data_IF_884431634284
#
_entry.id   IF_884431634284
#
_cell.length_a   1.000
_cell.length_b   1.000
_cell.length_c   1.000
_cell.angle_alpha   90.00
_cell.angle_beta   90.00
_cell.angle_gamma   90.00
#
_symmetry.space_group_name_H-M   'P 1'
#
loop_
_entity.id
_entity.type
_entity.pdbx_description
1 polymer ?
#
# COMPACT_ATOMS: atom_id res chain seq x y z
N UNK A 1 -31.43 8.60 22.46
CA UNK A 1 -30.12 7.98 21.40
C UNK A 1 -29.25 7.82 21.97
N UNK A 2 -28.10 6.84 21.13
CA UNK A 2 -27.01 6.48 21.59
C UNK A 2 -26.07 7.19 21.03
N UNK A 3 -25.14 7.85 22.29
CA UNK A 3 -24.02 8.42 21.62
C UNK A 3 -23.26 7.97 21.22
N UNK A 4 -21.34 8.49 20.65
CA UNK A 4 -20.89 7.78 19.83
C UNK A 4 -20.19 6.92 20.50
N UNK A 5 -20.00 7.14 21.53
CA UNK A 5 -19.49 5.96 22.75
C UNK A 5 -20.03 4.51 23.21
N UNK A 6 -21.71 4.88 22.83
CA UNK A 6 -22.35 3.62 22.58
C UNK A 6 -22.39 2.81 21.68
N UNK A 7 -22.03 3.82 20.40
CA UNK A 7 -22.10 2.81 19.09
C UNK A 7 -20.79 2.23 18.47
N UNK A 8 -19.67 2.96 19.36
CA UNK A 8 -18.38 2.07 19.12
C UNK A 8 -17.97 0.85 20.16
N UNK A 9 -18.78 1.31 21.00
CA UNK A 9 -18.75 -0.37 22.24
C UNK A 9 -19.66 -1.24 21.28
N UNK A 10 -20.39 -1.10 20.60
CA UNK A 10 -21.11 -2.17 19.97
C UNK A 10 -20.54 -2.18 18.92
N UNK A 11 -19.66 -1.79 18.22
CA UNK A 11 -18.96 -2.16 17.07
C UNK A 11 -18.54 -3.63 17.67
N UNK A 12 -18.41 -4.68 16.26
CA UNK A 12 -17.73 -5.62 16.88
C UNK A 12 -16.14 -5.73 16.47
N UNK A 13 -15.33 -5.93 17.22
CA UNK A 13 -14.04 -5.66 17.21
C UNK A 13 -13.25 -6.33 15.75
N UNK A 14 -13.99 -7.68 15.90
CA UNK A 14 -13.23 -8.46 14.45
C UNK A 14 -14.08 -7.98 12.70
N UNK A 15 -15.00 -6.78 12.71
CA UNK A 15 -15.05 -6.06 11.76
C UNK A 15 -14.59 -4.73 11.39
N UNK A 16 -13.67 -4.58 12.50
CA UNK A 16 -12.02 -3.82 12.32
C UNK A 16 -11.10 -4.66 11.17
N UNK A 17 -11.39 -4.79 10.36
CA UNK A 17 -10.77 -5.65 8.90
C UNK A 17 -10.17 -4.51 8.30
N UNK A 18 -9.11 -4.72 7.77
CA UNK A 18 -8.32 -3.59 6.90
C UNK A 18 -9.15 -3.65 5.73
N UNK A 19 -9.26 -2.92 4.84
CA UNK A 19 -10.17 -2.55 3.52
C UNK A 19 -9.36 -3.28 2.00
N UNK A 20 -9.95 -4.21 1.53
CA UNK A 20 -9.31 -5.20 0.40
C UNK A 20 -9.98 -4.87 -0.81
N UNK A 21 -9.17 -4.68 -2.00
CA UNK A 21 -9.60 -4.71 -3.38
C UNK A 21 -8.47 -5.50 -4.12
N UNK A 22 -9.71 -5.77 -5.46
CA UNK A 22 -8.72 -6.51 -6.16
C UNK A 22 -8.56 -5.30 -7.55
N UNK A 23 -7.50 -5.43 -8.17
CA UNK A 23 -7.04 -4.14 -8.81
C UNK A 23 -6.22 -4.95 -10.34
N UNK A 24 -6.80 -4.41 -11.79
CA UNK A 24 -5.89 -5.82 -13.05
C UNK A 24 -5.03 -4.56 -13.59
N UNK A 25 -3.71 -5.12 -13.32
CA UNK A 25 -2.89 -4.36 -14.09
C UNK A 25 -3.20 -5.21 -16.17
N UNK A 26 -3.59 -4.20 -16.77
CA UNK A 26 -4.40 -3.98 -18.43
C UNK A 26 -3.06 -4.70 -19.04
N UNK A 27 -2.18 -3.83 -18.86
CA UNK A 27 -0.48 -4.41 -19.59
C UNK A 27 -0.39 -5.54 -19.86
N UNK A 28 0.01 -6.16 -18.61
CA UNK A 28 0.09 -7.18 -17.68
C UNK A 28 -0.51 -8.71 -18.36
N UNK A 29 -1.65 -7.99 -18.05
CA UNK A 29 -3.03 -8.72 -18.81
C UNK A 29 -2.62 -9.08 -20.77
N UNK A 30 -2.13 -8.61 -21.04
CA UNK A 30 -2.80 -8.24 -22.47
C UNK A 30 -1.16 -8.87 -22.84
N UNK A 31 -0.42 -9.07 -22.11
CA UNK A 31 0.87 -9.59 -22.49
C UNK A 31 0.76 -11.03 -22.14
N UNK A 32 -0.01 -11.45 -21.01
CA UNK A 32 -0.02 -13.00 -20.13
C UNK A 32 -1.03 -14.11 -21.48
N UNK A 33 -1.78 -12.81 -21.93
CA UNK A 33 -3.17 -13.31 -22.73
C UNK A 33 -4.04 -14.20 -21.68
N UNK A 34 -4.04 -13.78 -19.93
CA UNK A 34 -4.96 -13.49 -19.40
C UNK A 34 -5.18 -12.68 -18.35
N UNK A 35 -6.53 -12.26 -17.15
CA UNK A 35 -6.33 -11.25 -16.40
C UNK A 35 -5.13 -11.17 -15.08
N UNK A 36 -4.49 -10.74 -15.39
CA UNK A 36 -3.46 -10.22 -14.28
C UNK A 36 -3.99 -9.40 -13.24
N UNK A 37 -4.60 -9.74 -12.12
CA UNK A 37 -5.05 -9.70 -10.81
C UNK A 37 -4.43 -9.24 -9.57
N UNK A 38 -4.58 -8.10 -8.79
CA UNK A 38 -3.73 -8.39 -7.98
C UNK A 38 -4.83 -7.91 -6.87
N UNK A 39 -4.56 -8.41 -5.87
CA UNK A 39 -5.69 -7.87 -4.78
C UNK A 39 -4.59 -7.91 -3.22
N UNK A 40 -5.16 -5.73 -3.01
CA UNK A 40 -4.46 -5.03 -2.74
C UNK A 40 -5.16 -5.15 -1.45
N UNK A 41 -4.43 -4.78 -0.09
CA UNK A 41 -5.14 -4.08 1.03
C UNK A 41 -4.10 -3.22 1.98
N UNK A 42 -5.87 -2.38 2.69
CA UNK A 42 -4.97 -1.25 3.62
C UNK A 42 -3.61 -1.62 4.41
N UNK A 43 -3.22 -0.54 4.51
CA UNK A 43 -2.07 -0.56 5.91
C UNK A 43 -2.64 -0.22 6.85
N UNK A 44 -2.03 -0.47 8.21
CA UNK A 44 -2.49 -0.29 9.19
C UNK A 44 -1.33 0.92 9.77
N UNK A 45 -1.21 1.34 10.86
CA UNK A 45 -0.61 2.98 11.29
C UNK A 45 0.69 2.11 11.45
N UNK A 46 1.04 1.41 12.22
CA UNK A 46 2.10 0.58 12.36
C UNK A 46 3.45 0.73 11.21
N UNK A 47 2.35 -0.17 10.37
CA UNK A 47 3.16 -0.56 9.14
C UNK A 47 3.99 0.91 8.66
N UNK A 48 2.62 1.82 8.27
CA UNK A 48 2.65 3.04 7.71
C UNK A 48 3.85 3.29 8.82
N UNK A 49 4.14 3.84 9.59
CA UNK A 49 5.02 4.41 10.36
C UNK A 49 6.33 3.28 10.21
N UNK A 50 6.44 2.16 10.19
CA UNK A 50 7.27 1.69 9.38
C UNK A 50 8.27 1.63 8.18
N UNK A 51 7.72 2.05 7.43
CA UNK A 51 7.59 2.85 6.14
C UNK A 51 8.32 4.05 6.32
N UNK A 52 8.02 4.77 6.97
CA UNK A 52 8.61 6.40 7.04
C UNK A 52 9.84 6.10 7.16
N UNK A 53 9.98 5.24 8.42
CA UNK A 53 11.41 5.43 9.41
C UNK A 53 11.94 4.31 8.64
N UNK A 54 11.92 3.58 8.34
CA UNK A 54 12.96 3.17 6.69
C UNK A 54 13.11 3.97 5.54
N UNK A 55 12.35 4.86 5.27
CA UNK A 55 12.63 5.93 4.03
C UNK A 55 13.12 7.26 4.36
N UNK A 56 13.52 7.63 5.77
CA UNK A 56 13.99 8.83 6.05
C UNK A 56 15.37 8.93 6.67
N UNK A 57 16.25 9.15 5.63
CA UNK A 57 18.08 9.44 6.12
C UNK A 57 18.13 10.44 7.31
N UNK A 58 18.68 10.56 8.08
CA UNK A 58 19.31 11.76 8.76
C UNK A 58 20.53 11.82 8.75
N UNK A 59 21.15 12.98 8.39
CA UNK A 59 22.82 13.09 8.20
C UNK A 59 23.09 14.23 9.55
N UNK A 60 23.70 13.29 10.48
CA UNK A 60 23.64 14.02 11.47
C UNK A 60 24.98 15.20 11.76
N UNK A 61 25.72 15.45 10.51
CA UNK A 61 26.62 16.60 10.01
C UNK A 61 25.64 18.10 9.44
N UNK A 62 24.62 17.89 8.77
CA UNK A 62 23.64 18.32 8.64
C UNK A 62 22.72 19.16 9.15
N UNK A 63 22.02 17.97 9.99
CA UNK A 63 21.06 17.78 11.35
C UNK A 63 19.91 17.84 10.21
N UNK A 64 19.50 17.66 9.04
CA UNK A 64 18.91 17.23 8.09
C UNK A 64 18.17 15.94 7.74
N UNK A 65 17.15 16.04 7.81
CA UNK A 65 16.49 14.53 7.21
C UNK A 65 15.43 14.70 5.92
N UNK A 66 16.42 13.55 5.28
CA UNK A 66 15.96 13.51 3.68
C UNK A 66 15.00 12.26 3.91
N UNK A 67 13.94 12.39 2.63
CA UNK A 67 12.87 11.74 2.47
C UNK A 67 12.97 10.76 0.76
N UNK A 68 13.30 9.56 1.36
CA UNK A 68 12.75 8.59 0.01
C UNK A 68 11.87 8.37 0.04
N UNK A 69 11.00 9.03 -0.76
CA UNK A 69 9.69 9.12 -1.71
C UNK A 69 9.39 7.79 -2.68
N UNK A 70 10.35 7.26 -3.29
CA UNK A 70 10.25 6.29 -4.02
C UNK A 70 10.68 4.84 -2.69
N UNK A 71 11.09 4.71 -2.21
CA UNK A 71 11.71 3.75 -1.15
C UNK A 71 9.75 3.76 -0.31
N UNK A 72 9.59 4.56 0.20
CA UNK A 72 7.83 4.88 0.72
C UNK A 72 7.07 3.75 -0.49
N UNK A 73 7.05 4.31 -1.63
CA UNK A 73 6.18 3.93 -2.98
C UNK A 73 6.42 2.39 -3.09
N UNK A 74 7.82 1.95 -2.95
CA UNK A 74 8.20 0.45 -3.10
C UNK A 74 7.75 -0.57 -1.76
N UNK A 75 7.54 0.54 -0.81
CA UNK A 75 7.65 -0.55 0.39
C UNK A 75 6.33 -0.92 0.95
N UNK A 76 5.20 0.22 0.45
CA UNK A 76 3.96 0.54 0.77
C UNK A 76 3.46 -0.40 -0.69
N UNK A 77 3.87 -0.55 -1.58
CA UNK A 77 3.31 -1.81 -2.97
C UNK A 77 3.83 -3.31 -2.03
N UNK A 78 4.77 -3.41 -1.87
CA UNK A 78 5.45 -4.51 -1.31
C UNK A 78 4.22 -4.92 0.47
N UNK A 79 3.52 -4.06 1.32
CA UNK A 79 3.19 -4.71 2.31
C UNK A 79 1.74 -4.50 2.09
N UNK A 80 1.54 -3.59 0.86
CA UNK A 80 0.04 -3.52 0.62
C UNK A 80 -0.60 -4.67 -0.46
N UNK A 81 0.85 -5.25 -1.29
CA UNK A 81 0.06 -6.01 -2.14
C UNK A 81 -0.26 -7.40 -1.23
N UNK A 82 -1.85 -8.09 -1.50
CA UNK A 82 -1.70 -9.68 -0.87
C UNK A 82 -1.34 -10.79 -1.42
N UNK A 83 -1.97 -10.92 -3.10
CA UNK A 83 -1.66 -11.70 -3.89
C UNK A 83 -1.34 -10.89 -5.38
N UNK A 84 -0.50 -11.46 -6.10
CA UNK A 84 0.31 -12.55 -5.87
C UNK A 84 1.78 -11.98 -4.56
N UNK A 85 2.29 -13.05 -3.64
CA UNK A 85 3.12 -12.25 -2.80
C UNK A 85 4.73 -12.29 -3.57
N UNK A 86 4.81 -10.89 -3.63
CA UNK A 86 5.57 -10.51 -4.27
C UNK A 86 7.21 -10.86 -3.66
N UNK A 87 7.39 -11.43 -2.17
CA UNK A 87 8.64 -12.38 -1.90
C UNK A 87 8.47 -13.08 -2.58
N UNK A 88 7.57 -13.76 -2.88
CA UNK A 88 8.07 -15.30 -3.23
C UNK A 88 9.23 -15.53 -4.22
N UNK A 89 9.94 -16.26 -3.72
CA UNK A 89 11.25 -17.10 -4.46
C UNK A 89 11.02 -16.95 -6.01
N UNK A 90 10.12 -18.30 -5.97
CA UNK A 90 9.94 -18.21 -7.39
C UNK A 90 9.97 -17.47 -8.54
N UNK A 91 9.28 -16.23 -7.81
CA UNK A 91 9.43 -15.05 -8.74
C UNK A 91 10.14 -14.28 -8.74
N UNK A 92 11.12 -14.06 -7.89
CA UNK A 92 12.72 -13.78 -7.71
C UNK A 92 13.49 -14.21 -8.77
N UNK A 93 13.42 -15.77 -8.63
CA UNK A 93 14.36 -16.57 -9.37
C UNK A 93 13.87 -16.21 -10.66
N UNK A 94 12.78 -16.66 -11.28
CA UNK A 94 12.06 -16.46 -12.62
C UNK A 94 12.15 -14.85 -12.90
N UNK A 95 12.37 -14.12 -12.62
CA UNK A 95 12.66 -12.65 -12.87
C UNK A 95 14.18 -12.56 -12.75
N UNK A 96 15.01 -13.56 -12.09
CA UNK A 96 16.28 -13.13 -11.89
C UNK A 96 16.54 -11.86 -11.48
N UNK A 97 15.82 -11.88 -9.83
CA UNK A 97 16.06 -10.41 -9.52
C UNK A 97 16.65 -10.83 -8.12
N UNK A 98 17.36 -9.89 -7.33
CA UNK A 98 18.03 -10.45 -5.76
C UNK A 98 16.71 -9.97 -4.91
N UNK A 99 15.96 -9.05 -5.39
CA UNK A 99 15.18 -8.53 -3.97
C UNK A 99 13.89 -8.42 -4.56
N UNK A 100 12.79 -8.27 -4.08
CA UNK A 100 11.50 -7.62 -3.93
C UNK A 100 11.19 -6.40 -4.55
N UNK A 101 12.20 -5.59 -3.85
CA UNK A 101 11.91 -4.18 -5.00
C UNK A 101 12.59 -3.78 -6.54
N UNK A 102 13.11 -4.89 -6.70
CA UNK A 102 13.92 -5.42 -8.32
C UNK A 102 12.91 -5.84 -8.98
N UNK A 103 11.92 -6.64 -8.26
CA UNK A 103 11.22 -7.63 -8.58
C UNK A 103 9.96 -6.04 -9.17
N UNK A 104 9.57 -5.08 -8.06
CA UNK A 104 8.67 -4.24 -8.37
C UNK A 104 8.86 -3.36 -9.46
N UNK A 105 10.18 -2.75 -9.68
CA UNK A 105 10.95 -2.31 -9.94
C UNK A 105 10.64 -2.41 -12.27
N UNK A 106 10.94 -4.54 -11.83
CA UNK A 106 11.22 -4.79 -13.43
C UNK A 106 9.74 -5.17 -14.09
N UNK A 107 8.44 -5.56 -13.42
CA UNK A 107 7.42 -6.00 -13.25
C UNK A 107 6.22 -4.75 -14.10
N UNK A 108 6.63 -3.24 -13.43
CA UNK A 108 5.99 -2.39 -13.28
C UNK A 108 6.56 -1.31 -13.55
N UNK A 109 5.46 -0.31 -14.57
CA UNK A 109 6.34 1.56 -15.06
C UNK A 109 5.86 1.70 -14.02
N UNK A 110 6.56 2.89 -14.22
CA UNK A 110 6.79 3.81 -13.51
C UNK A 110 4.87 4.28 -13.02
N UNK A 111 4.18 4.52 -14.08
CA UNK A 111 2.75 4.94 -13.43
C UNK A 111 1.85 3.76 -12.99
N UNK A 112 2.45 2.40 -13.32
CA UNK A 112 1.90 1.34 -12.40
C UNK A 112 1.95 1.45 -11.62
N UNK A 113 3.16 1.72 -10.79
CA UNK A 113 3.96 2.13 -9.31
C UNK A 113 2.82 3.08 -8.82
N UNK A 114 2.71 3.95 -9.17
CA UNK A 114 1.96 5.20 -8.71
C UNK A 114 0.88 4.82 -8.38
N UNK A 115 0.47 4.16 -9.67
CA UNK A 115 -1.19 3.71 -9.43
C UNK A 115 -1.56 3.04 -8.26
N UNK A 116 -0.56 1.88 -8.24
CA UNK A 116 -0.62 0.73 -7.43
C UNK A 116 -0.66 0.97 -5.63
N UNK A 117 -0.05 2.39 -5.62
CA UNK A 117 0.53 2.99 -4.38
C UNK A 117 -0.55 3.97 -3.86
N UNK A 118 -1.03 4.83 -4.86
CA UNK A 118 -2.13 5.31 -4.71
C UNK A 118 -3.52 4.85 -4.01
N UNK A 119 -3.78 3.77 -4.89
CA UNK A 119 -4.82 2.92 -4.61
C UNK A 119 -4.50 2.12 -3.35
N UNK A 120 -3.74 1.61 -3.11
CA UNK A 120 -3.26 1.48 -1.52
C UNK A 120 -3.41 2.14 -0.35
N UNK A 121 -2.47 3.30 -0.55
CA UNK A 121 -2.94 4.56 0.35
C UNK A 121 -4.80 5.24 0.36
N UNK A 122 -4.97 5.29 -0.92
CA UNK A 122 -6.88 5.57 -0.94
C UNK A 122 -7.30 4.22 0.36
N UNK A 123 -6.90 3.25 0.05
CA UNK A 123 -7.77 2.13 1.09
C UNK A 123 -6.89 2.35 2.79
N UNK A 124 -5.92 2.90 2.69
CA UNK A 124 -5.49 3.18 3.80
C UNK A 124 -6.30 4.09 4.36
N UNK A 125 -6.76 4.99 3.94
CA UNK A 125 -7.69 6.37 4.29
C UNK A 125 -7.18 7.58 4.46
N UNK A 126 -5.94 7.50 3.05
CA UNK A 126 -5.58 8.99 2.57
C UNK A 126 -5.99 9.52 1.33
N UNK A 127 -6.93 9.07 1.49
CA UNK A 127 -8.38 9.61 0.14
C UNK A 127 -9.53 10.57 0.60
N UNK A 128 -9.47 11.17 -0.25
CA UNK A 128 -10.70 12.05 0.17
C UNK A 128 -12.18 12.13 1.01
N UNK A 129 -12.53 10.67 0.19
CA UNK A 129 -13.61 9.69 0.95
C UNK A 129 -13.23 8.70 2.22
N UNK A 130 -12.30 9.37 3.49
CA UNK A 130 -12.11 8.85 4.57
C UNK A 130 -12.52 9.26 5.39
N UNK A 131 -12.82 10.69 5.51
CA UNK A 131 -13.74 11.78 6.57
C UNK A 131 -14.14 12.51 5.72
N UNK A 132 -15.49 12.72 6.27
CA UNK A 132 -16.50 14.01 5.99
C UNK A 132 -16.76 15.10 6.99
N UNK A 133 -16.58 16.12 6.61
CA UNK A 133 -17.02 17.43 7.45
C UNK A 133 -18.40 17.51 7.72
N UNK A 134 -19.35 17.09 8.87
CA UNK A 134 -20.63 17.68 9.65
C UNK A 134 -20.62 18.75 9.51
N UNK A 135 -20.86 19.63 9.08
CA UNK A 135 -21.76 21.48 9.53
C UNK A 135 -22.53 21.14 10.46
N UNK A 136 -22.09 22.23 11.12
CA UNK A 136 -23.49 22.11 12.25
C UNK A 136 -24.31 22.88 12.07
N UNK A 137 -25.93 22.56 12.03
CA UNK A 137 -27.11 23.35 12.10
C UNK A 137 -26.71 24.71 12.02
#
# INVERSE_FOLDING_TARGET
>A
MSNVVDILLKMDAEKLELPKKLVEIKRLSELAGEPVVFEIKALTQTQFEEIQDMSTKFDPISNKADIDVFTIKLETILKGVVSPELKRKELLEHYKVPTPYDLIKKLFTPGEIDRLYNEISNLSGFGEGAVEEVKKP
#
